data_IF_497445789300
#
_entry.id   IF_497445789300
#
_cell.length_a   1.000
_cell.length_b   1.000
_cell.length_c   1.000
_cell.angle_alpha   90.00
_cell.angle_beta   90.00
_cell.angle_gamma   90.00
#
_symmetry.space_group_name_H-M   'P 1'
#
loop_
_entity.id
_entity.type
_entity.pdbx_description
1 polymer ?
#
# COMPACT_ATOMS: atom_id res chain seq x y z
N UNK A 1 -3.12 3.32 27.13
CA UNK A 1 -3.79 2.55 26.14
C UNK A 1 -3.71 3.91 25.03
N UNK A 2 -3.96 5.50 25.46
CA UNK A 2 -3.98 6.56 24.76
C UNK A 2 -2.21 6.62 24.27
N UNK A 3 -1.76 6.38 25.12
CA UNK A 3 0.04 6.73 25.60
C UNK A 3 0.64 5.91 24.11
N UNK A 4 -0.09 4.55 24.04
CA UNK A 4 0.68 3.88 23.43
C UNK A 4 0.41 3.43 22.22
N UNK A 5 -1.16 4.50 22.26
CA UNK A 5 -1.55 4.29 20.33
C UNK A 5 -0.66 5.41 20.07
N UNK A 6 -0.53 6.40 20.91
CA UNK A 6 0.71 7.57 20.32
C UNK A 6 1.39 7.50 20.24
N UNK A 7 2.22 6.34 20.37
CA UNK A 7 3.96 6.46 20.63
C UNK A 7 3.94 4.92 19.03
N UNK A 8 3.15 4.15 18.72
CA UNK A 8 2.88 3.65 17.97
C UNK A 8 2.43 4.73 16.17
N UNK A 9 2.07 5.57 16.19
CA UNK A 9 1.64 6.37 15.30
C UNK A 9 3.03 7.41 14.86
N UNK A 10 3.27 7.50 16.26
CA UNK A 10 5.31 8.07 15.75
C UNK A 10 6.23 7.38 15.42
N UNK A 11 6.40 6.46 15.41
CA UNK A 11 6.80 5.36 15.12
C UNK A 11 6.57 5.04 13.19
N UNK A 12 5.30 4.54 13.32
CA UNK A 12 4.95 4.36 11.67
C UNK A 12 4.90 5.74 10.90
N UNK A 13 5.33 6.75 11.32
CA UNK A 13 5.68 8.32 10.74
C UNK A 13 7.14 8.54 10.59
N UNK A 14 7.67 7.65 11.48
CA UNK A 14 9.47 7.70 11.17
C UNK A 14 9.88 6.74 10.13
N UNK A 15 8.61 5.68 10.19
CA UNK A 15 8.95 4.36 9.55
C UNK A 15 8.77 4.58 8.16
N UNK A 16 7.61 5.71 7.47
CA UNK A 16 7.16 5.92 6.17
C UNK A 16 8.17 7.42 5.86
N UNK A 17 8.76 7.94 6.64
CA UNK A 17 9.58 9.01 6.24
C UNK A 17 11.21 8.20 5.97
N UNK A 18 11.50 7.48 6.24
CA UNK A 18 12.41 6.84 5.99
C UNK A 18 12.26 5.95 4.75
N UNK A 19 11.08 5.31 4.69
CA UNK A 19 10.76 4.21 3.63
C UNK A 19 10.57 5.17 2.52
N UNK A 20 9.89 6.88 2.48
CA UNK A 20 9.52 7.12 1.64
C UNK A 20 10.68 7.62 1.06
N UNK A 21 12.07 8.29 2.24
CA UNK A 21 13.33 8.55 1.77
C UNK A 21 13.96 8.07 0.64
N UNK A 22 13.93 6.61 0.85
CA UNK A 22 14.38 5.54 -0.09
C UNK A 22 14.14 5.14 -1.31
N UNK A 23 12.58 5.27 -1.06
CA UNK A 23 12.07 4.76 -2.20
C UNK A 23 12.03 4.80 -3.93
N UNK A 24 11.94 4.45 -4.60
CA UNK A 24 12.25 4.77 -6.24
C UNK A 24 11.16 6.14 -6.47
N UNK A 25 11.28 6.35 -7.48
CA UNK A 25 10.68 7.56 -7.77
C UNK A 25 10.26 6.76 -8.93
N UNK A 26 8.80 6.62 -9.08
CA UNK A 26 8.00 5.85 -10.85
C UNK A 26 6.82 6.99 -10.75
N UNK A 27 7.40 7.75 -12.01
CA UNK A 27 6.02 8.31 -12.30
C UNK A 27 5.94 9.53 -12.23
N UNK A 28 7.15 10.33 -11.17
CA UNK A 28 7.22 11.25 -10.48
C UNK A 28 6.64 11.48 -9.14
N UNK A 29 6.41 10.21 -8.38
CA UNK A 29 6.29 9.71 -7.03
C UNK A 29 7.13 8.55 -6.57
N UNK A 30 6.74 8.73 -4.93
CA UNK A 30 7.37 7.70 -4.50
C UNK A 30 7.09 6.54 -4.24
N UNK A 31 7.16 5.50 -4.95
CA UNK A 31 6.17 4.41 -4.44
C UNK A 31 7.28 3.08 -3.42
N UNK A 32 6.09 3.02 -2.40
CA UNK A 32 6.85 2.31 -1.21
C UNK A 32 6.47 0.74 -1.05
N UNK A 33 7.25 -0.66 -1.47
CA UNK A 33 6.38 -1.77 -1.71
C UNK A 33 7.25 -2.40 -0.73
N UNK A 34 6.37 -3.34 -0.03
CA UNK A 34 6.78 -4.20 1.49
C UNK A 34 5.74 -4.96 1.68
N UNK A 35 6.25 -6.48 1.78
CA UNK A 35 5.77 -7.33 2.54
C UNK A 35 6.31 -7.78 3.95
N UNK A 36 4.71 -7.68 4.63
CA UNK A 36 5.18 -7.53 6.34
C UNK A 36 4.95 -8.80 7.08
N UNK A 37 5.10 -9.31 7.75
CA UNK A 37 4.81 -10.23 8.66
C UNK A 37 3.29 -10.07 9.05
N UNK A 38 2.12 -11.70 9.55
CA UNK A 38 0.87 -11.82 10.12
C UNK A 38 1.15 -10.31 11.26
N UNK A 39 2.10 -10.67 12.24
CA UNK A 39 1.77 -10.19 13.53
C UNK A 39 1.79 -8.63 13.41
N UNK A 40 2.69 -7.90 12.01
CA UNK A 40 2.62 -6.96 11.73
C UNK A 40 1.64 -5.88 11.17
N UNK A 41 0.33 -6.49 10.85
CA UNK A 41 -0.99 -6.20 10.32
C UNK A 41 -1.33 -4.56 10.59
N UNK A 42 -1.14 -4.68 11.84
CA UNK A 42 -1.66 -3.50 12.53
C UNK A 42 -0.90 -2.22 11.99
N UNK A 43 0.56 -2.53 12.38
CA UNK A 43 1.61 -1.70 11.87
C UNK A 43 1.52 -1.48 10.44
N UNK A 44 1.25 -1.96 9.95
CA UNK A 44 1.32 -1.92 8.23
C UNK A 44 0.41 -0.64 7.65
N UNK A 45 -0.81 -1.00 8.39
CA UNK A 45 -2.03 -0.49 8.24
C UNK A 45 -2.19 0.94 8.62
N UNK A 46 -1.43 1.08 9.85
CA UNK A 46 -0.85 2.62 10.22
C UNK A 46 0.32 2.94 9.25
N UNK A 47 1.46 1.84 8.85
CA UNK A 47 2.54 2.82 7.88
C UNK A 47 1.55 3.23 6.51
N UNK A 48 0.70 2.45 6.30
CA UNK A 48 0.11 3.22 5.00
C UNK A 48 -0.39 4.25 5.22
N UNK A 49 -1.22 4.54 6.06
CA UNK A 49 -1.59 5.91 6.43
C UNK A 49 -0.75 7.12 6.73
N UNK A 50 -0.20 6.79 7.29
CA UNK A 50 1.51 7.52 7.74
C UNK A 50 2.06 8.16 6.08
N UNK A 51 2.30 6.99 5.26
CA UNK A 51 2.63 7.51 4.26
C UNK A 51 2.01 8.19 2.79
N UNK A 52 0.68 8.23 3.11
CA UNK A 52 -0.52 8.64 2.76
C UNK A 52 -0.32 10.83 2.82
N UNK A 53 0.35 10.24 4.24
CA UNK A 53 0.51 11.57 4.79
C UNK A 53 1.63 12.74 3.73
N UNK A 54 3.13 11.91 3.29
CA UNK A 54 4.01 12.39 2.74
C UNK A 54 3.64 12.54 1.78
N UNK A 55 4.35 13.88 0.86
CA UNK A 55 4.29 14.28 -0.65
C UNK A 55 4.62 13.36 -1.75
N UNK A 56 3.57 12.95 -2.67
CA UNK A 56 3.81 12.19 -3.97
C UNK A 56 3.96 10.48 -3.71
N UNK A 57 3.06 10.23 -2.45
CA UNK A 57 3.48 8.88 -1.84
C UNK A 57 2.56 7.68 -2.38
N UNK A 58 3.02 6.85 -3.19
CA UNK A 58 2.09 5.66 -2.88
C UNK A 58 2.64 4.38 -2.05
N UNK A 59 1.88 4.10 -1.51
CA UNK A 59 1.89 2.82 -0.43
C UNK A 59 0.98 1.39 -1.02
N UNK A 60 1.93 0.34 -1.29
CA UNK A 60 1.92 -0.82 -1.67
C UNK A 60 2.13 -2.04 -0.87
N UNK A 61 1.65 -1.95 0.42
CA UNK A 61 1.69 -2.78 1.38
C UNK A 61 1.08 -4.31 1.47
N UNK A 62 1.87 -5.18 1.55
CA UNK A 62 1.30 -6.25 1.75
C UNK A 62 1.66 -7.04 3.25
N UNK A 63 0.75 -8.21 3.60
CA UNK A 63 0.76 -8.26 5.18
C UNK A 63 0.88 -10.55 5.04
N UNK A 64 1.57 -10.66 5.38
CA UNK A 64 1.25 -12.55 5.38
C UNK A 64 0.53 -12.58 6.23
N UNK A 65 -0.37 -14.28 6.21
CA UNK A 65 -1.52 -14.55 6.89
C UNK A 65 -2.03 -15.63 6.50
N UNK A 66 -3.33 -15.72 6.91
CA UNK A 66 -4.17 -16.34 6.52
C UNK A 66 -5.63 -15.73 7.46
N UNK A 67 -6.50 -15.02 6.43
CA UNK A 67 -5.91 -14.43 5.13
C UNK A 67 -4.91 -13.73 5.42
N UNK A 68 -4.43 -12.98 4.06
CA UNK A 68 -3.57 -12.18 3.88
C UNK A 68 -4.43 -11.13 3.36
N UNK A 69 -3.46 -10.04 3.92
CA UNK A 69 -3.88 -8.77 3.69
C UNK A 69 -3.25 -7.65 2.71
N UNK A 70 -3.50 -6.84 1.91
CA UNK A 70 -3.61 -5.68 1.10
C UNK A 70 -3.58 -4.20 1.59
N UNK A 71 -3.02 -3.08 1.74
CA UNK A 71 -3.22 -1.78 2.36
C UNK A 71 -2.49 -1.01 1.10
N UNK A 72 -2.91 -0.30 -0.03
CA UNK A 72 -3.17 0.34 -0.65
C UNK A 72 -3.32 1.95 -0.38
N UNK A 73 -2.41 2.88 -0.29
CA UNK A 73 -2.47 4.39 0.16
C UNK A 73 -2.16 5.19 -0.80
N UNK A 74 -2.15 6.26 -1.10
CA UNK A 74 -1.99 7.22 -1.70
C UNK A 74 -1.70 9.19 -1.16
N UNK A 75 -1.09 9.59 -0.99
CA UNK A 75 -1.24 11.04 -1.19
C UNK A 75 -2.30 11.72 -1.69
N UNK A 76 -3.41 12.14 -1.44
CA UNK A 76 -4.78 12.86 -1.53
C UNK A 76 -4.09 13.82 -2.88
N UNK A 77 -5.24 13.78 -4.03
CA UNK A 77 -4.94 14.07 -5.29
C UNK A 77 -3.78 13.55 -6.12
N UNK A 78 -3.39 12.88 -5.79
CA UNK A 78 -2.85 11.66 -6.92
C UNK A 78 -3.38 11.49 -7.72
N UNK A 79 -2.57 10.47 -9.15
CA UNK A 79 -3.23 10.69 -10.11
C UNK A 79 -3.93 8.68 -10.51
N UNK A 80 -3.18 8.61 -9.10
CA UNK A 80 -3.87 6.47 -9.25
C UNK A 80 -5.25 6.66 -8.64
N UNK A 81 -5.84 5.16 -8.77
CA UNK A 81 -7.02 4.85 -8.06
C UNK A 81 -6.66 3.79 -7.77
N UNK A 82 -6.83 3.91 -6.24
CA UNK A 82 -6.22 2.79 -5.35
C UNK A 82 -7.44 1.38 -4.96
N UNK A 83 -8.53 2.22 -5.00
CA UNK A 83 -9.41 1.55 -4.99
C UNK A 83 -9.32 0.25 -6.41
N UNK A 84 -9.66 1.30 -7.64
CA UNK A 84 -9.58 0.23 -8.72
C UNK A 84 -8.35 -0.29 -8.70
N UNK A 85 -6.78 -0.03 -8.58
CA UNK A 85 -5.90 -0.70 -8.32
C UNK A 85 -5.90 -2.21 -7.65
N UNK A 86 -5.79 -1.99 -6.47
CA UNK A 86 -6.30 -2.99 -5.60
C UNK A 86 -7.47 -4.50 -6.01
N UNK A 87 -8.66 -3.32 -6.30
CA UNK A 87 -9.86 -4.23 -6.83
C UNK A 87 -9.12 -5.10 -8.27
N UNK A 88 -8.28 -4.68 -9.45
CA UNK A 88 -7.59 -5.53 -10.34
C UNK A 88 -6.93 -6.53 -10.32
N UNK A 89 -5.93 -6.16 -8.67
CA UNK A 89 -4.85 -6.84 -8.38
C UNK A 89 -5.39 -8.11 -7.34
N UNK A 90 -6.30 -7.76 -6.70
CA UNK A 90 -7.66 -9.36 -5.98
C UNK A 90 -7.98 -10.10 -6.89
N UNK A 91 -8.90 -9.29 -7.75
CA UNK A 91 -9.31 -10.45 -8.64
C UNK A 91 -8.13 -11.16 -9.82
N UNK A 92 -7.36 -10.61 -9.90
CA UNK A 92 -6.08 -11.39 -10.26
C UNK A 92 -5.67 -12.54 -9.65
N UNK A 93 -5.44 -12.03 -8.81
CA UNK A 93 -4.85 -13.06 -7.62
C UNK A 93 -5.95 -13.44 -6.79
N UNK A 94 -7.12 -13.69 -6.62
CA UNK A 94 -8.11 -14.70 -6.17
C UNK A 94 -8.30 -13.93 -4.53
N UNK A 95 -8.36 -12.94 -4.57
CA UNK A 95 -8.90 -12.56 -3.08
C UNK A 95 -9.94 -11.26 -3.76
N UNK A 96 -10.06 -10.62 -2.44
CA UNK A 96 -11.56 -9.50 -2.55
C UNK A 96 -10.71 -8.78 -1.79
N UNK A 97 -11.26 -7.24 -2.32
CA UNK A 97 -10.71 -5.87 -1.85
C UNK A 97 -11.95 -4.90 -2.34
N UNK A 98 -11.29 -3.42 -1.97
CA UNK A 98 -11.68 -2.68 -2.83
C UNK A 98 -11.25 -1.04 -1.76
N UNK A 99 -12.08 -0.01 -2.11
CA UNK A 99 -11.78 1.24 -1.20
C UNK A 99 -11.94 2.43 -1.87
N UNK A 100 -11.60 3.54 -1.43
CA UNK A 100 -11.81 4.69 -1.90
C UNK A 100 -10.57 5.10 -3.17
N UNK A 101 -10.71 6.16 -3.47
CA UNK A 101 -9.66 6.84 -4.27
C UNK A 101 -8.14 6.20 -3.18
N UNK A 102 -7.85 7.29 -2.27
CA UNK A 102 -6.90 7.20 -1.77
C UNK A 102 -6.21 6.12 -1.25
N UNK A 103 -7.28 5.66 -0.39
CA UNK A 103 -7.23 4.30 0.45
C UNK A 103 -7.82 3.00 -0.05
N UNK A 104 -7.44 2.04 -0.20
CA UNK A 104 -8.39 0.85 -0.46
C UNK A 104 -7.67 -0.40 0.66
N UNK A 105 -8.04 -1.59 1.02
CA UNK A 105 -7.42 -2.52 1.80
C UNK A 105 -8.08 -3.77 0.70
N UNK A 106 -7.59 -4.77 1.21
CA UNK A 106 -8.34 -6.51 0.62
C UNK A 106 -7.14 -7.03 1.25
N UNK A 107 -7.56 -8.58 0.57
CA UNK A 107 -6.70 -10.01 1.27
C UNK A 107 -7.48 -11.18 0.37
N UNK A 108 -6.41 -12.02 1.21
CA UNK A 108 -7.14 -13.52 0.84
C UNK A 108 -6.44 -14.21 -0.32
N UNK A 109 -5.61 -13.91 -0.82
CA UNK A 109 -4.67 -14.49 -1.84
C UNK A 109 -3.50 -15.01 -1.27
N UNK A 110 -3.46 -15.78 -2.01
CA UNK A 110 -2.19 -16.94 -1.27
C UNK A 110 -0.57 -16.23 -0.83
N UNK A 111 -0.08 -16.28 -0.21
CA UNK A 111 0.55 -15.70 0.81
C UNK A 111 1.67 -15.72 -0.01
N UNK A 112 2.12 -17.30 -0.62
CA UNK A 112 3.65 -16.92 -2.04
C UNK A 112 3.05 -16.25 -2.98
N UNK A 113 2.08 -15.47 -3.73
CA UNK A 113 2.06 -14.83 -4.69
C UNK A 113 1.45 -13.26 -4.11
N UNK A 114 2.19 -12.97 -2.67
CA UNK A 114 1.81 -11.59 -2.16
C UNK A 114 3.06 -10.37 -3.36
N UNK A 115 4.11 -11.06 -2.55
CA UNK A 115 5.06 -10.19 -4.12
C UNK A 115 5.20 -10.39 -5.57
N UNK A 116 4.68 -11.01 -6.05
CA UNK A 116 3.76 -11.03 -7.49
C UNK A 116 2.24 -9.75 -7.57
N UNK A 117 1.45 -9.94 -6.82
CA UNK A 117 0.63 -9.26 -6.58
C UNK A 117 1.05 -7.62 -6.17
N UNK A 118 2.07 -7.10 -5.48
CA UNK A 118 2.60 -6.43 -5.31
C UNK A 118 3.49 -5.69 -6.95
N UNK A 119 4.07 -6.27 -7.07
CA UNK A 119 4.83 -6.11 -8.55
C UNK A 119 3.59 -5.57 -9.47
N UNK A 120 2.44 -6.44 -9.57
CA UNK A 120 1.54 -6.48 -10.80
C UNK A 120 0.73 -4.62 -10.52
N UNK A 121 0.71 -4.70 -9.32
CA UNK A 121 0.14 -3.19 -8.42
C UNK A 121 0.88 -1.85 -9.03
N UNK A 122 1.84 -2.44 -8.89
CA UNK A 122 3.27 -0.81 -8.84
C UNK A 122 3.27 -0.76 -10.25
N UNK A 123 3.16 -2.23 -11.65
CA UNK A 123 2.60 -1.70 -12.86
C UNK A 123 1.70 -1.19 -13.49
N UNK A 124 0.51 -1.21 -12.46
CA UNK A 124 -1.01 -0.50 -12.48
C UNK A 124 -0.45 0.91 -12.18
N UNK A 125 0.31 1.19 -11.26
CA UNK A 125 0.64 2.81 -10.76
C UNK A 125 1.23 3.62 -11.65
N UNK A 126 2.33 2.69 -12.36
CA UNK A 126 3.14 3.19 -13.62
C UNK A 126 2.29 3.38 -14.87
N UNK A 127 1.99 2.48 -14.87
CA UNK A 127 1.00 2.09 -16.09
C UNK A 127 -0.28 3.39 -16.10
N UNK A 128 -0.61 3.95 -15.51
CA UNK A 128 -2.00 4.72 -15.14
C UNK A 128 -1.91 6.27 -15.83
N UNK A 129 -0.46 6.49 -16.00
CA UNK A 129 -0.21 7.67 -17.02
C UNK A 129 -0.55 7.38 -18.35
N UNK A 130 0.06 6.09 -18.85
CA UNK A 130 0.32 5.68 -20.04
C UNK A 130 -0.98 5.29 -20.35
N UNK A 131 -2.37 4.63 -19.40
CA UNK A 131 -3.71 4.45 -19.93
C UNK A 131 -4.03 5.78 -20.49
N UNK A 132 -4.08 6.80 -20.07
CA UNK A 132 -4.19 7.53 -20.36
C UNK A 132 -3.97 8.31 -22.58
N UNK A 133 -3.38 7.50 -22.42
CA UNK A 133 -2.65 7.53 -24.19
C UNK A 133 -4.04 6.76 -24.76
#
# INVERSE_FOLDING_TARGET
MLFRSKLLERLAEYQARELWQAAPVIDGRRVVRQVFLAEESAQAKMLAHALAKLPLAVALLGVKGKPTALFFAQTPGGTSEMGSILKQTVTKFGGKGGGGRDFAQGGGLEESRLEEALAYAQALVAGASEAVK
#
